data_IF_569198136146
#
_entry.id   IF_569198136146
#
_cell.length_a   1.000
_cell.length_b   1.000
_cell.length_c   1.000
_cell.angle_alpha   90.00
_cell.angle_beta   90.00
_cell.angle_gamma   90.00
#
_symmetry.space_group_name_H-M   'P 1'
#
loop_
_entity.id
_entity.type
_entity.pdbx_description
1 polymer ?
#
# COMPACT_ATOMS: atom_id res chain seq x y z
N UNK A 1 4.67 -13.43 9.72
CA UNK A 1 4.32 -12.83 8.23
C UNK A 1 5.09 -13.45 7.26
N UNK A 2 5.91 -13.75 7.26
CA UNK A 2 6.25 -14.50 6.28
C UNK A 2 5.53 -15.88 5.37
N UNK A 3 5.47 -16.49 6.38
CA UNK A 3 4.22 -17.46 5.97
C UNK A 3 2.93 -17.30 5.07
N UNK A 4 2.48 -16.06 5.70
CA UNK A 4 1.14 -15.14 5.22
C UNK A 4 1.52 -14.56 3.96
N UNK A 5 1.87 -13.27 4.11
CA UNK A 5 2.32 -12.06 3.44
C UNK A 5 3.28 -12.39 2.43
N UNK A 6 4.43 -13.66 2.23
CA UNK A 6 5.24 -13.98 1.35
C UNK A 6 4.40 -15.44 0.29
N UNK A 7 4.79 -16.35 1.31
CA UNK A 7 3.92 -17.72 0.69
C UNK A 7 2.59 -17.68 0.18
N UNK A 8 1.78 -17.15 1.02
CA UNK A 8 0.55 -17.18 0.59
C UNK A 8 0.33 -16.36 -0.59
N UNK A 9 1.34 -14.77 -0.61
CA UNK A 9 0.96 -14.47 -1.81
C UNK A 9 1.78 -15.20 -3.40
N UNK A 10 2.75 -15.76 -2.90
CA UNK A 10 3.14 -16.68 -4.10
C UNK A 10 2.35 -18.06 -4.42
N UNK A 11 1.49 -18.02 -3.46
CA UNK A 11 0.81 -19.65 -3.79
C UNK A 11 -0.32 -18.82 -4.64
N UNK A 12 -1.43 -17.68 -4.68
CA UNK A 12 -1.70 -17.26 -5.11
C UNK A 12 -1.65 -16.54 -6.37
N UNK A 13 -0.66 -16.06 -6.73
CA UNK A 13 0.24 -15.76 -8.18
C UNK A 13 0.80 -16.68 -9.14
N UNK A 14 0.70 -17.74 -8.35
CA UNK A 14 0.50 -19.35 -9.18
C UNK A 14 -0.50 -19.66 -9.55
N UNK A 15 -1.85 -19.84 -8.32
CA UNK A 15 -2.40 -20.11 -8.77
C UNK A 15 -3.35 -19.27 -9.86
N UNK A 16 -3.28 -17.81 -9.93
CA UNK A 16 -3.75 -17.43 -10.55
C UNK A 16 -3.23 -17.31 -12.34
N UNK A 17 -2.37 -17.42 -12.23
CA UNK A 17 -0.85 -17.97 -13.21
C UNK A 17 -1.73 -18.90 -14.03
N UNK A 18 -1.96 -19.97 -13.47
CA UNK A 18 -2.26 -21.27 -14.02
C UNK A 18 -3.84 -21.22 -14.60
N UNK A 19 -4.44 -20.95 -13.67
CA UNK A 19 -5.98 -21.06 -13.95
C UNK A 19 -5.78 -19.66 -15.00
N UNK A 20 -5.41 -19.00 -15.42
CA UNK A 20 -5.66 -17.77 -16.58
C UNK A 20 -4.89 -18.70 -17.59
N UNK A 21 -3.64 -19.43 -17.32
CA UNK A 21 -3.11 -19.99 -18.46
C UNK A 21 -4.37 -21.12 -19.73
N UNK A 22 -5.05 -21.61 -18.10
CA UNK A 22 -5.71 -23.01 -18.67
C UNK A 22 -7.67 -22.41 -19.12
N UNK A 23 -7.61 -20.77 -19.75
CA UNK A 23 -8.46 -20.78 -20.42
C UNK A 23 -8.60 -20.94 -21.56
N UNK A 24 -9.48 -21.31 -22.38
CA UNK A 24 -9.95 -21.32 -23.96
C UNK A 24 -9.53 -20.22 -24.40
N UNK A 25 -9.89 -19.19 -24.15
CA UNK A 25 -9.03 -17.56 -24.89
C UNK A 25 -7.52 -17.46 -23.81
N UNK A 26 -6.69 -17.92 -24.13
CA UNK A 26 -5.73 -17.80 -23.81
C UNK A 26 -5.13 -16.28 -23.23
N UNK A 27 -5.21 -15.88 -22.16
CA UNK A 27 -4.42 -15.01 -21.83
C UNK A 27 -2.96 -15.27 -22.05
N UNK A 28 -3.12 -14.55 -23.30
CA UNK A 28 -1.41 -14.53 -23.72
C UNK A 28 -0.93 -13.77 -22.80
N UNK A 29 -0.30 -14.45 -21.46
CA UNK A 29 0.71 -13.40 -20.75
C UNK A 29 1.86 -13.06 -21.82
N UNK A 30 2.07 -11.83 -22.21
CA UNK A 30 3.24 -11.95 -22.55
C UNK A 30 4.44 -11.41 -22.46
N UNK A 31 5.29 -11.60 -21.87
CA UNK A 31 6.61 -11.20 -21.50
C UNK A 31 6.99 -9.96 -22.59
N UNK A 32 7.30 -8.90 -22.05
CA UNK A 32 8.38 -7.98 -22.80
C UNK A 32 7.70 -7.18 -23.97
N UNK A 33 6.96 -6.21 -23.82
CA UNK A 33 7.35 -5.61 -25.16
C UNK A 33 5.99 -5.35 -26.20
N UNK A 34 5.15 -6.37 -25.79
CA UNK A 34 3.77 -5.80 -26.76
C UNK A 34 2.47 -4.92 -25.86
N UNK A 35 1.70 -4.05 -26.94
CA UNK A 35 0.75 -3.26 -26.64
C UNK A 35 -0.28 -4.87 -26.10
N UNK A 36 -0.69 -4.37 -24.28
CA UNK A 36 -2.01 -5.27 -24.13
C UNK A 36 -2.87 -4.67 -24.52
N UNK A 37 -3.69 -5.63 -25.49
CA UNK A 37 -4.96 -6.10 -25.52
C UNK A 37 -5.66 -5.53 -24.22
N UNK A 38 -7.25 -5.57 -24.34
CA UNK A 38 -7.94 -5.46 -23.13
C UNK A 38 -8.04 -6.83 -22.25
N UNK A 39 -7.70 -6.41 -21.02
CA UNK A 39 -7.07 -7.75 -20.13
C UNK A 39 -8.42 -7.30 -19.46
N UNK A 40 -9.25 -8.63 -19.33
CA UNK A 40 -10.33 -8.57 -18.72
C UNK A 40 -9.94 -9.37 -16.88
N UNK A 41 -8.75 -9.69 -16.87
CA UNK A 41 -8.65 -9.90 -14.76
C UNK A 41 -7.04 -9.12 -14.57
N UNK A 42 -7.02 -8.76 -13.51
CA UNK A 42 -6.33 -8.23 -12.85
C UNK A 42 -6.08 -9.17 -11.55
N UNK A 43 -4.45 -8.71 -11.20
CA UNK A 43 -3.90 -9.50 -9.64
C UNK A 43 -3.72 -8.18 -9.27
N UNK A 44 -5.10 -7.85 -8.07
CA UNK A 44 -4.65 -6.60 -7.15
C UNK A 44 -4.35 -6.82 -6.10
N UNK A 45 -2.64 -6.14 -6.19
CA UNK A 45 -2.05 -6.57 -4.53
C UNK A 45 -2.06 -5.06 -3.23
N UNK A 46 -2.68 -5.59 -2.47
CA UNK A 46 -3.06 -4.28 -0.93
C UNK A 46 -1.73 -4.54 -0.56
N UNK A 47 -0.66 -3.79 -0.54
CA UNK A 47 1.09 -3.32 1.07
C UNK A 47 0.35 -2.16 1.36
N UNK A 48 1.31 -1.48 1.54
CA UNK A 48 1.90 -0.86 3.12
C UNK A 48 2.60 0.16 2.72
N UNK A 49 2.52 1.75 2.79
CA UNK A 49 3.30 2.82 2.96
C UNK A 49 4.64 2.01 3.73
N UNK A 50 4.90 1.69 4.78
CA UNK A 50 5.60 1.15 5.68
C UNK A 50 6.62 -0.02 4.67
N UNK A 51 6.86 -0.20 3.49
CA UNK A 51 7.54 -0.65 2.61
C UNK A 51 8.77 0.42 2.14
N UNK A 52 8.16 2.02 2.16
CA UNK A 52 9.18 2.43 1.95
C UNK A 52 10.02 3.39 3.04
N UNK A 53 9.65 2.51 4.17
CA UNK A 53 10.32 3.32 5.82
C UNK A 53 9.53 4.06 6.69
N UNK A 54 10.56 5.11 7.12
CA UNK A 54 10.42 6.30 7.75
C UNK A 54 10.70 7.37 7.10
N UNK A 55 9.87 8.44 7.15
CA UNK A 55 10.26 9.69 6.76
C UNK A 55 11.39 10.48 8.10
N UNK A 56 11.95 11.88 7.93
CA UNK A 56 13.17 12.07 8.62
C UNK A 56 12.12 13.58 9.38
N UNK A 57 12.08 13.40 10.31
CA UNK A 57 11.00 13.88 11.54
C UNK A 57 12.39 15.47 11.62
N UNK A 58 13.25 15.84 10.92
CA UNK A 58 14.11 16.41 10.78
C UNK A 58 13.93 17.88 9.53
N UNK A 59 12.54 18.56 10.16
CA UNK A 59 12.29 19.72 9.21
C UNK A 59 13.17 20.50 9.08
N UNK A 60 13.86 21.32 7.92
CA UNK A 60 14.43 22.55 8.11
C UNK A 60 13.83 23.53 9.15
N UNK A 61 14.52 24.49 9.70
CA UNK A 61 14.43 25.36 10.27
C UNK A 61 13.24 26.49 9.88
N UNK A 62 11.98 26.42 10.41
CA UNK A 62 11.34 27.48 9.48
C UNK A 62 10.35 27.21 8.41
N UNK A 63 10.27 26.12 8.49
CA UNK A 63 8.96 25.11 7.92
C UNK A 63 7.85 25.01 8.71
N UNK A 64 6.76 25.42 8.96
CA UNK A 64 5.64 24.76 9.31
C UNK A 64 5.34 23.67 9.11
N UNK A 65 4.76 22.84 9.84
CA UNK A 65 4.55 21.43 9.16
C UNK A 65 3.23 21.87 8.53
N UNK A 66 2.65 20.51 7.81
CA UNK A 66 1.63 20.75 6.49
C UNK A 66 0.60 20.62 7.08
N UNK A 67 0.18 21.27 7.85
CA UNK A 67 -1.09 21.08 8.37
C UNK A 67 -2.16 21.49 7.35
N UNK A 68 -1.69 22.65 6.42
CA UNK A 68 -2.69 23.21 5.23
C UNK A 68 -3.07 22.54 4.47
N UNK A 69 -3.91 21.90 4.36
CA UNK A 69 -4.48 20.83 2.54
C UNK A 69 -4.31 22.16 1.75
N UNK A 70 -3.36 21.79 0.90
CA UNK A 70 -3.20 22.50 -0.26
C UNK A 70 -3.50 21.39 -1.00
N UNK A 71 -4.80 21.88 -1.40
CA UNK A 71 -5.93 21.21 -3.04
C UNK A 71 -4.88 22.10 -3.92
N UNK A 72 -3.85 21.96 -4.38
CA UNK A 72 -2.91 22.53 -5.88
C UNK A 72 -1.81 21.93 -6.02
N UNK A 73 -1.78 21.27 -7.82
CA UNK A 73 -1.04 20.90 -8.12
C UNK A 73 0.35 21.57 -8.09
N UNK A 74 0.57 22.48 -7.50
CA UNK A 74 2.19 23.25 -7.09
C UNK A 74 2.52 22.72 -6.21
N UNK A 75 1.50 22.40 -4.92
CA UNK A 75 1.98 22.51 -3.32
C UNK A 75 3.47 21.07 -3.51
N UNK A 76 3.35 19.63 -4.36
CA UNK A 76 4.11 19.12 -4.34
C UNK A 76 5.84 19.31 -4.34
N UNK A 77 6.13 20.39 -4.91
CA UNK A 77 7.32 21.26 -5.27
C UNK A 77 7.97 21.46 -3.70
N UNK A 78 7.26 22.23 -3.15
CA UNK A 78 7.80 22.93 -1.42
C UNK A 78 8.26 21.45 -0.32
N UNK A 79 7.65 20.42 -0.27
CA UNK A 79 8.15 19.60 0.95
C UNK A 79 9.12 18.29 0.49
N UNK A 80 10.13 18.48 -0.65
CA UNK A 80 10.99 17.22 -0.90
C UNK A 80 10.95 16.10 -0.53
N UNK A 81 11.59 14.90 0.29
CA UNK A 81 11.96 14.17 0.52
C UNK A 81 10.78 14.03 1.91
N UNK A 82 9.75 14.57 2.52
CA UNK A 82 9.04 15.06 3.10
C UNK A 82 7.52 13.97 3.09
N UNK A 83 7.82 13.38 1.92
CA UNK A 83 6.38 12.29 1.47
C UNK A 83 6.62 10.86 0.63
N UNK A 84 6.37 9.93 0.63
CA UNK A 84 6.36 9.32 0.17
C UNK A 84 5.83 9.39 -1.66
N UNK A 85 6.98 8.58 -2.46
CA UNK A 85 6.19 8.63 -4.02
C UNK A 85 6.29 7.27 -4.21
N UNK A 86 5.49 7.07 -5.54
CA UNK A 86 5.38 5.59 -6.06
C UNK A 86 6.75 5.12 -6.08
N UNK A 87 8.12 6.30 -6.78
CA UNK A 87 9.05 5.97 -6.71
C UNK A 87 10.34 5.83 -5.99
N UNK A 88 9.52 6.05 -4.55
CA UNK A 88 10.42 6.01 -3.61
C UNK A 88 11.05 4.73 -3.35
N UNK A 89 12.56 4.43 -2.89
CA UNK A 89 12.83 2.87 -2.71
C UNK A 89 12.35 2.93 -1.55
N UNK A 90 12.12 1.27 -1.60
CA UNK A 90 11.49 0.25 -0.16
C UNK A 90 13.17 0.40 0.55
N UNK A 91 12.77 0.72 2.12
CA UNK A 91 13.38 0.47 2.77
C UNK A 91 12.33 0.26 4.48
N UNK A 92 12.28 -1.22 4.09
CA UNK A 92 11.72 -1.56 5.36
C UNK A 92 11.70 -1.81 6.52
N UNK A 93 11.87 -1.35 7.81
CA UNK A 93 12.25 -1.64 9.20
C UNK A 93 11.52 -2.20 10.10
N UNK A 94 10.56 -3.34 10.09
CA UNK A 94 10.17 -3.98 10.47
C UNK A 94 9.77 -5.43 9.55
N UNK A 95 9.95 -6.27 10.87
CA UNK A 95 9.39 -8.11 9.91
C UNK A 95 8.14 -7.94 9.20
N UNK A 96 7.62 -6.80 9.55
CA UNK A 96 5.81 -6.99 8.40
C UNK A 96 6.13 -6.52 7.44
N UNK A 97 6.82 -4.88 7.58
CA UNK A 97 6.93 -4.48 6.02
C UNK A 97 8.36 -4.90 5.42
N UNK A 98 9.18 -5.92 5.90
CA UNK A 98 9.65 -6.70 5.11
C UNK A 98 9.26 -7.56 4.52
N UNK A 99 7.83 -8.21 5.11
CA UNK A 99 7.47 -8.83 4.20
C UNK A 99 6.63 -9.02 3.16
N UNK A 100 5.75 -7.51 3.98
CA UNK A 100 5.01 -6.80 2.71
C UNK A 100 5.45 -6.61 0.88
N UNK A 101 7.11 -6.05 1.60
CA UNK A 101 7.71 -5.52 0.62
C UNK A 101 8.86 -6.71 -0.59
N UNK A 102 8.66 -7.91 0.39
CA UNK A 102 9.26 -9.03 -0.61
C UNK A 102 7.85 -9.57 -1.15
N UNK A 103 6.74 -9.40 -1.23
CA UNK A 103 5.65 -9.40 -1.49
C UNK A 103 5.18 -8.79 -2.96
N UNK A 104 5.64 -7.35 -2.75
CA UNK A 104 5.33 -6.44 -3.75
C UNK A 104 6.29 -7.18 -4.49
N UNK A 105 7.52 -6.91 -4.45
CA UNK A 105 8.64 -7.62 -5.17
C UNK A 105 8.49 -9.29 -6.48
N UNK A 106 7.89 -9.97 -6.11
CA UNK A 106 6.78 -11.34 -5.87
C UNK A 106 6.14 -11.01 -7.34
N UNK A 107 5.21 -9.75 -6.75
CA UNK A 107 3.96 -9.20 -7.81
C UNK A 107 4.73 -8.72 -9.12
N UNK A 108 5.78 -8.24 -8.90
CA UNK A 108 6.29 -7.41 -9.74
C UNK A 108 7.08 -8.33 -10.83
N UNK A 109 7.94 -9.17 -10.10
CA UNK A 109 8.59 -10.29 -10.82
C UNK A 109 7.66 -11.40 -11.33
N UNK A 110 6.58 -11.47 -11.61
CA UNK A 110 5.87 -12.30 -11.54
C UNK A 110 5.22 -11.47 -13.24
N UNK A 111 4.90 -10.44 -12.92
CA UNK A 111 4.69 -9.55 -14.34
C UNK A 111 5.71 -9.62 -15.40
N UNK A 112 7.18 -9.08 -14.39
CA UNK A 112 8.33 -9.40 -15.85
C UNK A 112 8.69 -10.45 -16.20
N UNK A 113 8.41 -11.65 -15.77
CA UNK A 113 8.72 -13.41 -15.94
C UNK A 113 8.11 -13.80 -16.81
N UNK A 114 6.25 -13.72 -16.40
CA UNK A 114 5.36 -14.34 -17.00
C UNK A 114 3.83 -13.38 -17.88
N UNK A 115 4.16 -12.28 -17.39
CA UNK A 115 3.37 -11.02 -18.31
C UNK A 115 1.98 -11.00 -17.32
N UNK A 116 1.47 -11.44 -16.06
CA UNK A 116 0.88 -11.10 -15.37
C UNK A 116 0.53 -9.64 -15.29
N UNK A 117 -0.78 -8.94 -15.10
CA UNK A 117 -1.31 -8.41 -14.99
C UNK A 117 -1.80 -7.68 -13.27
N UNK A 118 -0.46 -7.22 -12.78
CA UNK A 118 -0.59 -6.75 -11.29
C UNK A 118 -0.87 -5.28 -11.00
N UNK A 119 -1.40 -4.99 -10.11
CA UNK A 119 -1.76 -3.24 -10.03
C UNK A 119 -1.35 -3.66 -8.39
N UNK A 120 -0.52 -2.84 -7.75
CA UNK A 120 0.28 -2.78 -6.33
C UNK A 120 -0.31 -1.46 -5.69
N UNK A 121 -0.81 -1.43 -4.65
CA UNK A 121 -1.85 -0.62 -3.90
C UNK A 121 -0.60 -0.32 -2.40
N UNK A 122 -0.07 0.74 -2.07
CA UNK A 122 0.19 1.30 -1.00
C UNK A 122 -0.27 1.68 -0.07
N UNK A 123 -0.57 1.47 1.16
CA UNK A 123 -2.02 2.36 1.50
C UNK A 123 -1.72 2.66 3.27
N UNK A 124 -1.62 3.80 3.43
CA UNK A 124 -1.75 4.79 5.08
C UNK A 124 -2.11 3.73 6.13
N UNK A 125 -2.52 4.13 7.25
CA UNK A 125 -2.60 3.25 8.37
C UNK A 125 -4.96 3.93 8.09
N UNK A 126 -5.20 2.88 8.33
CA UNK A 126 -6.73 2.77 8.49
C UNK A 126 -7.72 2.57 9.28
N UNK A 127 -8.42 3.63 9.29
CA UNK A 127 -9.20 3.74 10.80
C UNK A 127 -10.95 3.36 10.14
N UNK A 128 -11.85 3.05 11.37
CA UNK A 128 -12.89 3.36 10.38
C UNK A 128 -14.09 2.03 11.53
N UNK A 129 -15.33 1.45 11.38
CA UNK A 129 -16.24 1.44 11.84
C UNK A 129 -15.39 -0.65 11.44
N UNK A 130 -15.83 -1.44 12.86
CA UNK A 130 -14.96 -2.82 12.35
C UNK A 130 -13.63 -3.02 13.01
N UNK A 131 -12.75 -1.94 12.88
CA UNK A 131 -11.91 -2.08 13.13
C UNK A 131 -11.02 -3.04 14.44
N UNK A 132 -10.29 -3.73 14.03
CA UNK A 132 -9.73 -4.66 15.07
C UNK A 132 -9.43 -4.33 16.22
N UNK A 133 -10.02 -4.26 17.88
CA UNK A 133 -9.53 -3.48 18.61
C UNK A 133 -8.36 -3.73 19.32
N UNK A 134 -7.37 -4.17 18.94
CA UNK A 134 -5.90 -3.91 19.27
C UNK A 134 -4.92 -2.86 18.55
N UNK A 135 -5.90 -2.20 17.42
CA UNK A 135 -5.75 -1.30 16.62
C UNK A 135 -5.60 0.05 17.70
N UNK A 136 -4.56 1.42 17.18
CA UNK A 136 -4.46 2.31 18.38
C UNK A 136 -6.11 2.64 18.68
N UNK A 137 -6.58 3.36 17.65
CA UNK A 137 -7.75 3.82 17.90
C UNK A 137 -8.84 3.11 18.36
N UNK A 138 -9.42 2.25 18.16
CA UNK A 138 -10.38 1.29 18.57
C UNK A 138 -9.99 0.67 20.33
N UNK A 139 -8.58 0.63 20.36
CA UNK A 139 -7.88 0.34 21.29
C UNK A 139 -8.05 1.92 22.39
N UNK A 140 -7.64 2.67 21.51
CA UNK A 140 -7.80 4.03 23.30
C UNK A 140 -9.29 4.62 23.17
N UNK A 141 -10.49 4.59 22.24
CA UNK A 141 -11.43 4.36 22.70
C UNK A 141 -11.99 3.23 23.55
N UNK A 142 -11.99 2.17 23.64
CA UNK A 142 -12.20 1.24 24.46
C UNK A 142 -11.44 1.44 25.95
N UNK A 143 -10.57 1.47 25.81
CA UNK A 143 -9.69 2.04 27.56
C UNK A 143 -10.05 3.34 28.10
N UNK A 144 -10.39 4.46 27.19
CA UNK A 144 -11.06 5.65 27.54
C UNK A 144 -12.46 5.27 28.51
N UNK A 145 -13.38 4.16 27.97
CA UNK A 145 -15.22 4.05 28.36
C UNK A 145 -14.61 3.42 29.31
N UNK A 146 -13.76 2.20 29.65
CA UNK A 146 -13.26 1.64 30.49
C UNK A 146 -12.58 2.38 31.71
N UNK A 147 -12.18 3.47 31.30
CA UNK A 147 -11.10 4.27 32.24
C UNK A 147 -9.90 3.58 32.68
N UNK A 148 -9.45 2.80 31.90
CA UNK A 148 -8.16 2.33 31.40
C UNK A 148 -6.91 3.05 31.56
N UNK A 149 -5.46 3.23 31.86
CA UNK A 149 -4.27 3.98 31.09
C UNK A 149 -4.54 3.25 29.32
N UNK A 150 -4.44 4.79 28.82
CA UNK A 150 -3.75 4.47 27.03
C UNK A 150 -2.11 4.03 27.04
N UNK A 151 -2.17 3.59 26.80
CA UNK A 151 -0.41 2.68 26.27
C UNK A 151 -0.05 3.85 25.19
N UNK A 152 1.17 4.64 25.57
CA UNK A 152 1.79 5.60 25.26
C UNK A 152 3.11 4.60 24.20
N UNK A 153 3.41 4.62 23.25
CA UNK A 153 5.11 4.21 23.07
C UNK A 153 5.83 5.54 22.60
N UNK A 154 7.33 5.47 23.39
CA UNK A 154 8.30 6.18 23.45
C UNK A 154 7.84 7.26 23.87
N UNK A 155 8.07 8.49 23.69
CA UNK A 155 7.67 9.84 24.12
C UNK A 155 5.88 10.41 22.84
N UNK A 156 5.61 9.56 22.06
CA UNK A 156 4.39 9.45 21.72
C UNK A 156 4.78 10.32 20.46
N UNK A 157 5.57 10.93 20.13
CA UNK A 157 5.72 11.52 19.15
C UNK A 157 5.59 11.25 17.56
N UNK A 158 5.42 9.76 17.40
CA UNK A 158 4.95 8.94 15.95
C UNK A 158 4.02 9.70 15.00
N UNK A 159 3.87 10.30 14.02
CA UNK A 159 3.26 11.08 13.19
C UNK A 159 2.83 9.40 12.44
N UNK A 160 1.48 9.65 12.19
CA UNK A 160 0.79 8.65 11.13
C UNK A 160 0.01 9.40 9.94
N UNK A 161 0.03 9.01 8.95
CA UNK A 161 -1.17 9.28 8.22
C UNK A 161 -2.30 8.23 7.93
N UNK A 162 -3.37 8.79 8.39
CA UNK A 162 -5.06 8.11 8.92
C UNK A 162 -5.89 8.15 7.76
N UNK A 163 -6.03 6.95 6.71
CA UNK A 163 -7.01 6.62 5.70
C UNK A 163 -8.13 6.23 6.60
N UNK A 164 -9.36 7.12 6.18
CA UNK A 164 -10.77 6.10 6.44
C UNK A 164 -10.97 5.02 5.90
N UNK A 165 -11.71 4.16 6.56
CA UNK A 165 -11.68 2.76 5.15
C UNK A 165 -12.31 2.90 4.20
N UNK A 166 -13.34 3.37 4.42
CA UNK A 166 -14.55 3.58 3.09
C UNK A 166 -14.08 4.37 1.84
N UNK A 167 -12.76 5.32 2.26
CA UNK A 167 -12.25 6.14 0.81
C UNK A 167 -11.42 5.00 0.43
N UNK A 168 -10.85 4.33 1.28
CA UNK A 168 -9.57 2.85 0.97
C UNK A 168 -10.68 1.96 0.06
N UNK A 169 -11.88 1.96 0.15
CA UNK A 169 -12.53 0.73 -0.35
C UNK A 169 -12.60 1.35 -2.00
N UNK A 170 -12.99 2.66 -1.96
CA UNK A 170 -13.05 3.53 -2.89
C UNK A 170 -12.07 3.84 -4.23
N UNK A 171 -10.87 4.34 -3.53
CA UNK A 171 -9.62 3.81 -3.85
C UNK A 171 -9.40 2.65 -4.73
N UNK A 172 -9.48 1.50 -4.22
CA UNK A 172 -9.12 0.10 -4.45
C UNK A 172 -9.65 -0.20 -5.70
N UNK A 173 -11.63 0.39 -5.61
CA UNK A 173 -12.39 0.11 -7.10
C UNK A 173 -12.27 1.23 -8.02
N UNK A 174 -11.76 2.43 -7.44
CA UNK A 174 -11.21 3.32 -8.93
C UNK A 174 -9.98 2.75 -9.50
N UNK A 175 -8.95 2.09 -8.77
CA UNK A 175 -7.48 1.64 -8.86
C UNK A 175 -7.82 0.37 -9.93
N UNK A 176 -8.84 -0.34 -9.44
CA UNK A 176 -8.90 -1.95 -10.22
C UNK A 176 -9.99 -1.40 -11.20
N UNK A 177 -10.62 -0.35 -11.47
CA UNK A 177 -11.19 -0.44 -12.60
C UNK A 177 -10.28 0.29 -13.67
N UNK A 178 -9.78 1.49 -13.26
CA UNK A 178 -9.16 2.69 -14.66
C UNK A 178 -7.59 2.69 -13.86
N UNK A 179 -7.01 2.04 -13.06
CA UNK A 179 -5.31 1.63 -12.84
C UNK A 179 -5.02 1.40 -13.56
N UNK A 180 -3.70 1.56 -14.15
CA UNK A 180 -2.46 0.71 -15.41
C UNK A 180 -2.31 -0.09 -14.59
N UNK A 181 -2.16 -1.08 -15.61
CA UNK A 181 -1.07 -2.70 -15.40
C UNK A 181 0.11 -2.06 -14.84
N UNK A 182 0.87 -2.89 -14.28
CA UNK A 182 2.18 -2.87 -13.59
C UNK A 182 2.53 -1.53 -12.98
N UNK A 183 1.36 -0.73 -12.55
CA UNK A 183 1.73 0.39 -11.93
C UNK A 183 1.27 0.12 -10.49
N UNK A 184 2.22 1.50 -9.90
CA UNK A 184 1.68 1.26 -8.14
C UNK A 184 0.89 2.36 -7.58
N UNK A 185 0.56 2.25 -6.92
CA UNK A 185 -0.27 3.94 -6.31
C UNK A 185 -0.76 3.58 -4.67
N UNK A 186 0.15 4.95 -4.14
CA UNK A 186 -0.50 5.58 -2.89
C UNK A 186 -1.75 6.01 -2.39
N UNK A 187 -2.32 5.40 -1.43
CA UNK A 187 -3.17 5.59 -1.06
C UNK A 187 -3.19 6.35 0.29
N UNK A 188 -3.44 7.51 0.49
CA UNK A 188 -3.00 8.35 1.67
C UNK A 188 -4.49 9.03 2.03
N UNK A 189 -4.55 9.46 3.27
CA UNK A 189 -5.50 10.20 3.75
C UNK A 189 -5.25 12.00 3.49
#
# INVERSE_FOLDING_TARGET
FAKTNVMGTLALLQAAKLYWESQPTPYKLKAHGSELEAIDCRFYHISTDEVYGALSMNHPEGIEPPFKTVASSEGHKAYGDDFFYETTKYNPHSPYSASKASSDHFVRAYHDTYGMPPTVTNCSNNYGPYQFPEKLIPLFINNIRNRKPLPVYGKGENVRDWLYVEDHARAIDTIFHEGRINETYNIGG
#
